data_IF_819179714332
#
_entry.id   IF_819179714332
#
_cell.length_a   1.000
_cell.length_b   1.000
_cell.length_c   1.000
_cell.angle_alpha   90.00
_cell.angle_beta   90.00
_cell.angle_gamma   90.00
#
_symmetry.space_group_name_H-M   'P 1'
#
loop_
_entity.id
_entity.type
_entity.pdbx_description
1 polymer ?
#
# COMPACT_ATOMS: atom_id res chain seq x y z
N UNK A 1 7.82 -7.24 -20.74
CA UNK A 1 6.58 -6.43 -20.80
C UNK A 1 5.86 -6.69 -20.25
N UNK A 2 5.02 -7.07 -18.64
CA UNK A 2 4.31 -8.29 -18.72
C UNK A 2 2.99 -7.77 -19.31
N UNK A 3 2.28 -8.75 -20.21
CA UNK A 3 0.78 -8.30 -21.08
C UNK A 3 0.15 -8.66 -19.84
N UNK A 4 -0.96 -7.81 -20.00
CA UNK A 4 -1.74 -8.12 -18.84
C UNK A 4 -3.06 -8.90 -19.58
N UNK A 5 -3.56 -9.50 -19.11
CA UNK A 5 -4.60 -11.16 -19.26
C UNK A 5 -5.87 -10.48 -19.70
N UNK A 6 -6.19 -9.65 -20.22
CA UNK A 6 -7.10 -9.15 -20.29
C UNK A 6 -8.17 -9.43 -19.27
N UNK A 7 -8.40 -10.05 -18.73
CA UNK A 7 -9.47 -10.15 -17.75
C UNK A 7 -9.59 -9.39 -16.43
N UNK A 8 -9.87 -8.09 -16.76
CA UNK A 8 -10.50 -6.44 -16.55
C UNK A 8 -10.94 -6.70 -15.17
N UNK A 9 -12.17 -7.21 -15.11
CA UNK A 9 -12.96 -7.71 -14.17
C UNK A 9 -12.40 -8.35 -12.93
N UNK A 10 -11.73 -9.24 -13.15
CA UNK A 10 -11.14 -9.92 -12.02
C UNK A 10 -9.96 -9.28 -11.45
N UNK A 11 -9.64 -8.58 -12.14
CA UNK A 11 -7.98 -7.93 -11.89
C UNK A 11 -8.65 -6.23 -10.72
N UNK A 12 -9.94 -5.94 -11.02
CA UNK A 12 -10.86 -4.55 -10.35
C UNK A 12 -11.25 -5.45 -9.29
N UNK A 13 -11.96 -6.40 -9.33
CA UNK A 13 -12.15 -7.15 -8.26
C UNK A 13 -11.16 -7.46 -6.65
N UNK A 14 -10.16 -8.37 -6.97
CA UNK A 14 -8.75 -7.99 -6.34
C UNK A 14 -8.09 -7.00 -5.86
N UNK A 15 -8.27 -6.01 -6.84
CA UNK A 15 -7.73 -4.52 -6.39
C UNK A 15 -8.76 -3.45 -5.52
N UNK A 16 -9.82 -3.92 -5.54
CA UNK A 16 -10.93 -3.48 -4.67
C UNK A 16 -11.05 -4.18 -3.04
N UNK A 17 -10.78 -5.62 -3.47
CA UNK A 17 -10.42 -6.13 -2.20
C UNK A 17 -9.48 -6.14 -1.41
N UNK A 18 -7.93 -5.80 -2.42
CA UNK A 18 -7.09 -5.42 -1.62
C UNK A 18 -7.14 -3.87 -0.70
N UNK A 19 -7.80 -3.39 -1.23
CA UNK A 19 -8.05 -1.95 -1.17
C UNK A 19 -8.80 -1.95 0.70
N UNK A 20 -10.23 -2.64 0.58
CA UNK A 20 -11.10 -2.60 1.62
C UNK A 20 -10.37 -3.62 2.89
N UNK A 21 -9.61 -5.11 2.22
CA UNK A 21 -8.77 -5.50 3.66
C UNK A 21 -7.56 -4.50 4.54
N UNK A 22 -6.89 -3.75 3.75
CA UNK A 22 -6.17 -2.95 3.57
C UNK A 22 -6.61 -1.56 4.49
N UNK A 23 -7.75 -0.97 4.38
CA UNK A 23 -8.12 -0.15 4.63
C UNK A 23 -9.13 -0.62 6.08
N UNK A 24 -9.36 -2.43 6.39
CA UNK A 24 -9.90 -1.88 7.59
C UNK A 24 -8.97 -2.94 8.41
N UNK A 25 -7.93 -2.95 7.59
CA UNK A 25 -6.72 -3.75 8.68
C UNK A 25 -6.24 -2.46 10.25
N UNK A 26 -5.89 -0.71 9.94
CA UNK A 26 -5.53 -0.46 10.74
C UNK A 26 -6.60 -0.29 11.71
N UNK A 27 -7.85 -0.42 11.91
CA UNK A 27 -8.50 -0.45 13.10
C UNK A 27 -8.45 -1.90 14.36
N UNK A 28 -8.24 -2.78 13.50
CA UNK A 28 -8.38 -4.33 13.80
C UNK A 28 -6.56 -3.83 14.73
N UNK A 29 -5.59 -3.79 13.53
CA UNK A 29 -4.16 -3.52 15.10
C UNK A 29 -3.88 -2.67 15.59
N UNK A 30 -4.70 -1.04 15.67
CA UNK A 30 -5.02 -0.42 16.47
C UNK A 30 -5.42 -1.01 17.81
N UNK A 31 -6.09 -1.73 18.10
CA UNK A 31 -6.71 -2.42 19.43
C UNK A 31 -5.84 -3.52 19.70
N UNK A 32 -5.12 -4.71 19.23
CA UNK A 32 -4.13 -5.56 19.40
C UNK A 32 -3.21 -4.77 19.84
N UNK A 33 -2.58 -3.62 19.42
CA UNK A 33 -1.18 -2.21 19.65
C UNK A 33 -1.68 -1.91 21.37
N UNK A 34 -2.86 -2.06 21.75
CA UNK A 34 -3.47 -1.70 23.28
C UNK A 34 -2.49 -2.33 24.12
N UNK A 35 -2.61 -3.80 24.05
CA UNK A 35 -1.45 -4.82 24.94
C UNK A 35 -0.50 -5.58 23.80
N UNK A 36 -0.31 -5.38 22.90
CA UNK A 36 0.61 -5.96 22.02
C UNK A 36 1.88 -4.97 21.47
N UNK A 37 3.05 -5.04 21.69
CA UNK A 37 4.14 -3.86 21.05
C UNK A 37 4.26 -4.30 19.55
N UNK A 38 4.43 -3.25 18.49
CA UNK A 38 4.84 -3.07 17.10
C UNK A 38 5.65 -4.47 16.69
N UNK A 39 6.16 -4.63 17.33
CA UNK A 39 7.37 -5.92 16.55
C UNK A 39 6.80 -7.02 16.78
N UNK A 40 6.26 -7.03 18.23
CA UNK A 40 5.73 -8.95 18.31
C UNK A 40 4.55 -8.92 17.24
N UNK A 41 3.68 -7.75 17.28
CA UNK A 41 1.87 -8.17 16.04
C UNK A 41 2.96 -8.47 14.77
N UNK A 42 3.72 -7.33 14.40
CA UNK A 42 4.45 -7.84 13.23
C UNK A 42 5.23 -9.14 13.09
N UNK A 43 6.22 -9.86 13.93
CA UNK A 43 6.30 -10.83 14.02
C UNK A 43 5.41 -11.96 13.67
N UNK A 44 4.60 -12.14 14.36
CA UNK A 44 3.08 -13.14 14.64
C UNK A 44 2.05 -12.54 13.03
N UNK A 45 2.34 -11.74 12.37
CA UNK A 45 1.48 -11.77 11.18
C UNK A 45 2.49 -12.59 10.17
N UNK A 46 4.29 -12.26 9.96
CA UNK A 46 4.98 -12.50 9.33
C UNK A 46 5.01 -13.94 9.47
N UNK A 47 5.27 -14.54 10.15
CA UNK A 47 5.74 -16.04 10.55
C UNK A 47 4.04 -16.87 10.11
N UNK A 48 3.07 -16.48 10.73
CA UNK A 48 1.73 -17.03 10.19
C UNK A 48 1.41 -16.92 8.88
N UNK A 49 1.61 -15.90 8.31
CA UNK A 49 1.45 -15.54 6.62
C UNK A 49 2.33 -16.47 6.23
N UNK A 50 3.93 -16.80 6.33
CA UNK A 50 4.93 -17.15 5.49
C UNK A 50 5.07 -18.50 5.83
N UNK A 51 4.72 -19.21 7.00
CA UNK A 51 4.49 -20.37 7.45
C UNK A 51 3.62 -21.38 6.86
N UNK A 52 2.19 -20.40 6.38
CA UNK A 52 1.44 -21.04 5.90
C UNK A 52 1.62 -21.31 4.08
N UNK A 53 2.10 -19.76 3.52
CA UNK A 53 3.19 -20.17 2.35
C UNK A 53 4.04 -21.40 2.30
N UNK A 54 4.94 -21.43 3.21
CA UNK A 54 5.65 -22.75 2.91
C UNK A 54 5.25 -23.59 3.13
N UNK A 55 4.18 -24.36 4.34
CA UNK A 55 3.59 -25.16 3.81
C UNK A 55 2.44 -26.02 2.55
N UNK A 56 2.23 -24.29 2.18
CA UNK A 56 1.42 -24.82 0.37
C UNK A 56 2.17 -24.90 -0.57
N UNK A 57 3.40 -23.89 -0.31
CA UNK A 57 4.69 -24.26 -1.48
C UNK A 57 5.20 -25.67 -1.43
N UNK A 58 5.71 -26.21 -0.09
CA UNK A 58 6.14 -27.77 0.24
C UNK A 58 5.21 -28.55 -0.81
N UNK A 59 4.22 -28.27 0.14
CA UNK A 59 2.81 -29.87 -0.51
C UNK A 59 2.69 -29.73 -2.13
N UNK A 60 3.12 -28.72 -2.87
CA UNK A 60 2.84 -28.21 -4.30
C UNK A 60 4.00 -28.43 -5.05
N UNK A 61 5.33 -28.95 -3.93
CA UNK A 61 6.28 -28.72 -4.94
C UNK A 61 7.04 -27.16 -5.33
N UNK A 62 6.57 -26.58 -4.69
CA UNK A 62 6.86 -25.20 -5.61
C UNK A 62 7.51 -24.00 -5.04
N UNK A 63 8.78 -25.04 -3.68
CA UNK A 63 9.65 -24.17 -3.10
C UNK A 63 10.44 -23.38 -4.29
N UNK A 64 10.96 -22.14 -3.74
CA UNK A 64 11.98 -21.48 -4.36
C UNK A 64 13.63 -22.38 -4.27
N UNK A 65 14.24 -22.26 -5.89
CA UNK A 65 15.42 -22.58 -5.78
C UNK A 65 16.61 -21.12 -5.80
N UNK A 66 16.83 -21.28 -4.79
CA UNK A 66 18.00 -20.27 -4.35
C UNK A 66 18.91 -20.22 -5.51
N UNK A 67 19.68 -21.09 -6.52
CA UNK A 67 20.72 -20.80 -6.96
C UNK A 67 20.60 -19.78 -8.88
N UNK A 68 19.38 -19.51 -8.99
CA UNK A 68 19.19 -18.92 -9.83
C UNK A 68 19.02 -17.27 -9.44
N UNK A 69 19.40 -16.95 -8.01
CA UNK A 69 19.19 -15.44 -7.26
C UNK A 69 20.70 -14.78 -8.06
N UNK A 70 21.98 -15.54 -7.37
CA UNK A 70 22.86 -14.96 -8.18
C UNK A 70 23.36 -14.11 -7.06
N UNK A 71 24.28 -13.05 -6.79
CA UNK A 71 24.93 -11.76 -5.72
C UNK A 71 23.84 -10.90 -5.75
N UNK A 72 23.72 -10.15 -6.95
CA UNK A 72 22.93 -9.23 -7.44
C UNK A 72 21.40 -9.71 -6.90
N UNK A 73 20.73 -10.18 -7.05
CA UNK A 73 19.05 -10.93 -6.53
C UNK A 73 19.02 -11.48 -4.90
N UNK A 74 20.33 -12.14 -4.06
CA UNK A 74 20.96 -12.18 -2.68
C UNK A 74 20.88 -9.90 -1.97
N UNK A 75 21.65 -9.19 -2.72
CA UNK A 75 21.51 -7.99 -2.43
C UNK A 75 20.22 -7.85 -2.38
N UNK A 76 19.44 -7.65 -3.50
CA UNK A 76 17.91 -7.36 -3.49
C UNK A 76 16.91 -8.02 -2.46
N UNK A 77 17.59 -9.18 -2.07
CA UNK A 77 16.61 -9.81 -1.28
C UNK A 77 16.67 -9.37 0.35
N UNK A 78 18.20 -8.99 0.54
CA UNK A 78 18.02 -8.45 1.89
C UNK A 78 17.29 -7.14 1.85
N UNK A 79 17.45 -6.35 1.08
CA UNK A 79 17.08 -4.73 0.96
C UNK A 79 15.56 -5.27 1.17
N UNK A 80 15.07 -5.93 0.37
CA UNK A 80 13.52 -6.51 0.56
C UNK A 80 13.14 -7.21 2.02
N UNK A 81 14.15 -7.96 2.43
CA UNK A 81 13.16 -8.48 3.92
C UNK A 81 14.08 -7.35 5.01
N UNK A 82 14.91 -5.92 5.03
CA UNK A 82 15.28 -4.81 5.81
C UNK A 82 13.62 -4.09 5.24
N UNK A 83 14.02 -3.75 4.40
CA UNK A 83 12.49 -2.91 3.87
C UNK A 83 11.36 -3.05 4.13
N UNK A 84 11.16 -4.11 3.85
CA UNK A 84 9.69 -4.83 4.43
C UNK A 84 9.47 -5.25 6.24
N UNK A 85 10.50 -5.27 6.60
CA UNK A 85 10.36 -5.65 8.54
C UNK A 85 10.51 -3.99 8.70
N UNK A 86 11.28 -3.13 8.41
CA UNK A 86 11.30 -2.18 8.88
C UNK A 86 9.94 -1.05 8.60
N UNK A 87 9.52 -1.11 7.62
CA UNK A 87 8.07 -0.62 7.25
C UNK A 87 7.12 -1.62 8.48
N UNK A 88 6.57 -2.32 8.10
CA UNK A 88 5.73 -2.91 8.82
C UNK A 88 5.56 -2.69 10.38
N UNK A 89 7.09 -2.19 11.05
CA UNK A 89 7.43 -1.88 12.40
C UNK A 89 7.44 -0.58 12.58
N UNK A 90 7.61 0.41 11.77
CA UNK A 90 7.57 1.76 11.25
C UNK A 90 5.71 2.27 11.52
N UNK A 91 5.25 1.36 10.45
CA UNK A 91 3.98 1.56 10.57
C UNK A 91 2.84 1.39 11.45
N UNK A 92 3.56 0.57 12.35
CA UNK A 92 2.82 0.22 13.56
C UNK A 92 3.17 0.67 14.43
N UNK A 93 4.06 1.80 15.03
CA UNK A 93 4.71 2.36 15.44
C UNK A 93 3.71 3.89 15.54
N UNK A 94 3.76 4.18 14.37
CA UNK A 94 2.69 5.59 14.12
C UNK A 94 1.38 5.19 13.90
N UNK A 95 1.12 4.14 13.34
CA UNK A 95 -0.23 4.20 14.09
C UNK A 95 -0.06 3.82 15.69
N UNK A 96 0.34 3.14 16.53
CA UNK A 96 0.04 3.56 17.73
C UNK A 96 -0.17 4.87 18.37
N UNK A 97 0.24 5.42 17.89
CA UNK A 97 0.41 7.05 18.18
C UNK A 97 -0.29 7.84 16.95
N UNK A 98 -0.72 7.50 16.26
CA UNK A 98 -1.83 8.22 15.31
C UNK A 98 -3.03 7.69 15.17
N UNK A 99 -4.10 8.10 14.59
CA UNK A 99 -5.31 7.47 14.70
C UNK A 99 -5.36 6.33 13.04
N UNK A 100 -5.63 5.52 13.06
CA UNK A 100 -6.23 4.48 12.00
C UNK A 100 -6.38 5.71 10.57
N UNK A 101 -7.37 6.50 10.27
CA UNK A 101 -7.82 6.93 9.62
C UNK A 101 -6.08 8.07 8.86
N UNK A 102 -5.92 8.74 9.76
CA UNK A 102 -4.57 9.75 10.19
C UNK A 102 -3.39 9.00 9.09
N UNK A 103 -3.05 7.52 10.24
CA UNK A 103 -2.00 6.51 9.25
C UNK A 103 -2.38 6.69 8.32
N UNK A 104 -3.53 5.34 7.55
CA UNK A 104 -3.71 5.15 6.15
C UNK A 104 -3.46 6.54 5.45
N UNK A 105 -3.87 7.75 6.01
CA UNK A 105 -3.71 8.83 4.91
C UNK A 105 -2.58 8.70 4.53
N UNK A 106 -1.75 9.37 5.69
CA UNK A 106 -0.10 9.73 5.57
C UNK A 106 0.87 8.89 4.48
N UNK A 107 0.51 7.21 4.98
CA UNK A 107 1.26 6.07 3.90
C UNK A 107 0.83 6.07 2.59
N UNK A 108 -0.16 7.40 1.98
CA UNK A 108 -0.30 7.17 0.58
C UNK A 108 0.70 8.10 0.12
N UNK A 109 1.87 8.37 0.81
CA UNK A 109 2.86 9.38 0.05
C UNK A 109 3.99 8.38 -0.65
N UNK A 110 3.60 7.18 -0.32
CA UNK A 110 4.22 5.71 -0.21
C UNK A 110 4.37 5.58 -2.29
N UNK A 111 2.95 5.71 -2.79
CA UNK A 111 2.85 5.66 -3.97
C UNK A 111 3.56 6.74 -5.04
N UNK A 112 3.56 7.94 -4.38
CA UNK A 112 3.82 8.96 -5.06
C UNK A 112 5.95 8.73 -4.71
N UNK A 113 6.88 8.30 -3.59
CA UNK A 113 7.56 8.00 -3.92
C UNK A 113 8.08 6.84 -4.64
N UNK A 114 7.28 6.10 -4.63
CA UNK A 114 7.80 5.26 -5.72
C UNK A 114 7.22 5.31 -7.51
N UNK A 115 6.68 6.45 -7.48
CA UNK A 115 6.36 7.16 -8.74
C UNK A 115 7.64 7.95 -9.18
N UNK A 116 8.49 8.48 -8.07
CA UNK A 116 9.34 9.29 -8.27
C UNK A 116 10.75 8.61 -8.48
N UNK A 117 10.96 7.70 -7.73
CA UNK A 117 12.18 6.52 -7.86
C UNK A 117 11.77 6.12 -9.03
N UNK A 118 10.52 5.81 -9.88
CA UNK A 118 10.48 4.93 -11.08
C UNK A 118 11.08 6.06 -12.38
N UNK A 119 10.81 7.31 -11.71
CA UNK A 119 10.98 8.19 -12.69
C UNK A 119 12.99 8.58 -12.99
N UNK A 120 13.34 8.57 -11.83
CA UNK A 120 14.73 8.60 -11.18
C UNK A 120 15.96 7.59 -11.48
N UNK A 121 15.35 6.52 -11.51
CA UNK A 121 16.37 4.96 -11.97
C UNK A 121 15.48 4.68 -13.41
N UNK A 122 14.67 5.06 -14.14
CA UNK A 122 14.43 4.37 -15.15
C UNK A 122 14.19 5.50 -16.73
N UNK A 123 14.57 6.85 -15.93
CA UNK A 123 14.62 8.05 -16.46
C UNK A 123 12.99 8.45 -17.29
N UNK A 124 12.06 7.86 -16.85
CA UNK A 124 10.49 8.34 -17.41
C UNK A 124 10.29 9.71 -17.28
N UNK A 125 9.69 9.76 -18.67
CA UNK A 125 8.89 11.42 -18.85
C UNK A 125 7.85 11.62 -18.00
N UNK A 126 7.83 12.62 -16.98
CA UNK A 126 6.70 13.27 -16.30
C UNK A 126 5.94 13.72 -16.87
N UNK A 127 4.26 13.22 -16.53
CA UNK A 127 3.34 13.77 -17.45
C UNK A 127 2.89 14.78 -16.76
N UNK A 128 2.21 16.21 -17.22
CA UNK A 128 1.47 16.72 -16.90
C UNK A 128 0.52 16.05 -15.71
N UNK A 129 -0.71 15.12 -16.04
CA UNK A 129 -1.34 14.70 -15.33
C UNK A 129 -0.79 13.72 -13.97
N UNK A 130 0.36 13.57 -14.17
CA UNK A 130 0.86 13.29 -12.83
C UNK A 130 1.22 14.43 -11.73
N UNK A 131 1.54 15.49 -12.71
CA UNK A 131 1.92 16.97 -11.86
C UNK A 131 0.66 17.54 -11.15
N UNK A 132 -0.38 17.07 -11.81
CA UNK A 132 -1.53 17.93 -11.32
C UNK A 132 -1.98 17.27 -10.53
N UNK A 133 -1.94 15.63 -10.61
CA UNK A 133 -2.29 14.68 -9.42
C UNK A 133 -1.43 15.07 -8.31
N UNK A 134 -0.28 15.23 -8.55
CA UNK A 134 0.89 15.26 -6.99
C UNK A 134 0.05 16.71 -6.44
N UNK A 135 0.28 17.50 -7.30
CA UNK A 135 -0.32 18.92 -6.66
C UNK A 135 -1.40 18.92 -5.70
N UNK A 136 -2.87 18.50 -6.76
CA UNK A 136 -3.86 17.70 -5.92
C UNK A 136 -4.14 17.12 -4.58
N UNK A 137 -3.19 15.67 -4.79
CA UNK A 137 -2.43 15.56 -3.58
C UNK A 137 -2.20 16.52 -2.03
N UNK A 138 -0.64 17.18 -3.05
CA UNK A 138 -0.62 17.94 -1.85
C UNK A 138 -1.06 19.17 -1.16
N UNK A 139 -2.15 19.79 -2.08
CA UNK A 139 -3.20 20.69 -1.54
C UNK A 139 -3.89 19.26 -0.25
N UNK A 140 -4.37 19.01 -1.01
CA UNK A 140 -5.23 17.58 0.05
C UNK A 140 -4.47 17.48 1.72
N UNK A 141 -3.33 17.30 1.70
CA UNK A 141 -2.36 17.23 3.03
C UNK A 141 -2.27 18.11 3.54
N UNK A 142 -2.23 19.46 2.44
CA UNK A 142 -2.38 20.60 3.29
C UNK A 142 -4.01 21.12 4.47
N UNK A 143 -5.00 20.60 3.66
CA UNK A 143 -6.03 20.88 4.21
C UNK A 143 -6.25 19.66 5.09
N UNK A 144 -6.08 18.62 5.01
CA UNK A 144 -5.91 17.41 6.12
C UNK A 144 -5.13 17.76 7.31
N UNK A 145 -4.33 18.42 7.13
CA UNK A 145 -3.95 18.84 8.19
C UNK A 145 -3.89 20.67 9.15
N UNK A 146 -5.07 20.91 8.32
CA UNK A 146 -5.35 22.20 8.70
C UNK A 146 -4.99 22.91 9.87
N UNK A 147 -5.57 22.15 10.86
CA UNK A 147 -5.68 22.28 12.32
C UNK A 147 -4.56 22.33 12.84
N UNK A 148 -3.31 21.45 12.36
CA UNK A 148 -2.41 20.71 12.86
C UNK A 148 -1.16 21.09 12.14
N UNK A 149 -1.20 22.01 10.72
CA UNK A 149 0.09 22.49 10.00
C UNK A 149 1.27 23.10 10.95
N UNK A 150 0.81 23.90 11.99
CA UNK A 150 1.67 24.68 12.66
C UNK A 150 2.74 24.06 13.62
N UNK A 151 1.64 22.77 14.41
CA UNK A 151 2.53 21.76 15.12
C UNK A 151 3.53 21.39 14.36
N UNK A 152 2.58 20.45 12.94
CA UNK A 152 4.12 19.72 12.36
C UNK A 152 4.81 19.86 11.98
N UNK A 153 5.46 21.53 11.60
CA UNK A 153 6.33 22.56 11.23
C UNK A 153 7.11 22.80 12.32
N UNK A 154 6.38 23.15 13.82
CA UNK A 154 7.12 23.71 14.64
C UNK A 154 7.70 23.28 16.13
N UNK A 155 6.59 21.96 16.07
CA UNK A 155 6.90 21.49 17.20
C UNK A 155 7.21 19.99 17.04
N UNK A 156 7.97 19.37 18.01
CA UNK A 156 8.23 17.73 17.59
C UNK A 156 7.22 16.94 18.94
N UNK A 157 5.94 16.96 18.90
CA UNK A 157 4.82 16.78 19.83
C UNK A 157 4.86 14.83 19.19
N UNK A 158 3.99 14.17 20.30
CA UNK A 158 3.81 13.00 19.87
C UNK A 158 3.40 12.96 18.44
N UNK A 159 2.39 13.53 18.26
CA UNK A 159 1.78 12.98 17.14
C UNK A 159 2.20 13.22 15.80
N UNK A 160 3.46 14.60 15.48
CA UNK A 160 4.52 15.05 14.95
C UNK A 160 5.36 13.70 14.70
N UNK A 161 6.12 13.00 15.62
CA UNK A 161 6.26 11.80 15.69
C UNK A 161 5.79 10.41 14.90
N UNK A 162 4.68 10.81 15.35
CA UNK A 162 3.59 9.72 14.69
C UNK A 162 4.09 9.45 13.07
N UNK A 163 3.72 11.15 12.56
CA UNK A 163 3.74 11.50 10.96
C UNK A 163 5.07 11.01 10.61
N UNK A 164 6.11 11.46 11.17
CA UNK A 164 7.24 11.42 11.01
C UNK A 164 7.87 9.53 10.46
N UNK A 165 7.35 8.82 11.42
CA UNK A 165 7.53 7.97 11.42
C UNK A 165 6.79 6.74 10.15
N UNK A 166 5.49 7.06 10.12
CA UNK A 166 4.61 6.68 8.93
C UNK A 166 5.32 7.21 7.48
N UNK A 167 5.78 8.69 7.53
CA UNK A 167 6.75 8.99 6.64
C UNK A 167 8.17 8.28 6.16
N UNK A 168 8.90 7.99 7.31
CA UNK A 168 9.75 6.76 7.06
C UNK A 168 9.34 5.57 6.77
N UNK A 169 7.86 4.81 6.76
CA UNK A 169 7.58 3.37 7.16
C UNK A 169 7.52 3.71 5.45
N UNK A 170 6.13 5.16 4.54
CA UNK A 170 6.16 5.34 3.22
C UNK A 170 8.16 4.89 2.30
N UNK A 171 8.69 5.58 3.19
CA UNK A 171 10.51 5.58 2.46
C UNK A 171 10.73 4.68 2.13
N UNK A 172 10.77 3.44 3.44
CA UNK A 172 11.04 2.31 3.27
C UNK A 172 10.80 1.08 2.64
N UNK A 173 9.10 1.20 2.99
CA UNK A 173 8.31 0.55 1.62
C UNK A 173 8.44 0.56 -0.24
N UNK A 174 9.18 1.71 -0.04
CA UNK A 174 9.55 2.00 -2.00
C UNK A 174 10.86 1.12 -2.25
N UNK A 175 11.65 1.20 -1.31
CA UNK A 175 12.96 0.54 -1.31
C UNK A 175 12.48 -1.05 -1.41
N UNK A 176 11.48 -1.42 -0.59
CA UNK A 176 11.36 -2.81 -0.28
C UNK A 176 10.60 -2.88 -1.95
N UNK A 177 9.22 -2.34 -2.30
CA UNK A 177 8.63 -2.67 -3.83
C UNK A 177 9.42 -2.48 -4.93
N UNK A 178 10.81 -1.98 -5.03
CA UNK A 178 11.73 -1.67 -5.82
C UNK A 178 12.66 -2.94 -6.45
N UNK A 179 12.66 -3.41 -5.01
CA UNK A 179 13.38 -4.89 -4.48
C UNK A 179 12.56 -5.58 -5.13
N UNK A 180 11.42 -5.92 -4.62
CA UNK A 180 10.16 -6.76 -5.00
C UNK A 180 10.26 -7.20 -5.82
N UNK A 181 10.10 -5.88 -7.09
CA UNK A 181 9.47 -5.98 -8.69
C UNK A 181 11.02 -6.83 -9.26
N UNK A 182 12.15 -6.45 -8.69
CA UNK A 182 13.46 -7.44 -9.20
C UNK A 182 13.30 -8.65 -8.82
N UNK A 183 12.73 -9.18 -7.55
CA UNK A 183 12.90 -10.22 -7.50
C UNK A 183 12.20 -10.72 -8.07
N UNK A 184 10.39 -10.87 -8.32
CA UNK A 184 9.60 -11.24 -9.31
C UNK A 184 10.08 -11.75 -10.64
N UNK A 185 11.04 -11.39 -11.22
CA UNK A 185 12.08 -11.96 -12.55
C UNK A 185 12.26 -12.85 -12.37
N UNK A 186 12.76 -13.97 -11.71
CA UNK A 186 13.28 -14.88 -10.86
C UNK A 186 12.28 -15.65 -9.83
N UNK A 187 11.67 -15.18 -9.36
CA UNK A 187 10.35 -16.02 -8.24
C UNK A 187 9.10 -15.73 -8.96
N UNK A 188 8.12 -16.53 -8.32
CA UNK A 188 6.82 -16.05 -8.65
C UNK A 188 6.12 -15.12 -7.15
N UNK A 189 5.12 -14.67 -7.11
CA UNK A 189 4.94 -13.68 -5.85
C UNK A 189 4.61 -14.55 -4.54
N UNK A 190 3.86 -15.50 -4.90
CA UNK A 190 4.47 -16.39 -3.05
C UNK A 190 5.09 -17.09 -2.68
N UNK A 191 6.22 -17.36 -3.79
CA UNK A 191 7.79 -17.72 -3.35
C UNK A 191 8.45 -16.23 -3.16
N UNK A 192 8.34 -15.71 -3.34
CA UNK A 192 8.72 -14.12 -2.89
C UNK A 192 8.23 -13.40 -2.12
N UNK A 193 7.23 -13.69 -1.19
CA UNK A 193 6.56 -13.42 -0.07
C UNK A 193 7.00 -14.39 0.83
N UNK A 194 6.64 -16.00 0.52
CA UNK A 194 7.41 -16.86 1.62
C UNK A 194 8.89 -16.77 2.39
N UNK A 195 9.38 -16.36 1.19
CA UNK A 195 11.08 -15.99 1.36
C UNK A 195 11.01 -14.81 2.58
N UNK A 196 10.79 -13.87 2.14
CA UNK A 196 10.64 -12.61 2.64
C UNK A 196 9.65 -12.31 4.05
N UNK A 197 8.98 -13.54 4.47
CA UNK A 197 7.47 -13.37 5.03
C UNK A 197 8.38 -13.82 6.12
N UNK A 198 9.50 -15.13 6.24
CA UNK A 198 9.87 -16.30 6.91
C UNK A 198 11.26 -15.45 7.36
N UNK A 199 11.96 -14.58 6.43
CA UNK A 199 13.58 -14.30 6.69
C UNK A 199 12.75 -12.97 7.60
N UNK A 200 11.55 -11.99 7.50
CA UNK A 200 11.87 -11.22 8.37
C UNK A 200 11.06 -11.66 9.94
N UNK A 201 10.48 -12.63 9.66
CA UNK A 201 9.58 -13.15 10.92
C UNK A 201 11.25 -13.78 11.96
N UNK A 202 12.26 -14.77 11.30
CA UNK A 202 13.28 -14.34 11.85
C UNK A 202 13.83 -13.65 12.30
N UNK A 203 14.03 -12.65 11.32
CA UNK A 203 14.81 -11.10 11.94
C UNK A 203 14.50 -10.62 12.84
N UNK A 204 13.18 -10.47 13.25
CA UNK A 204 12.38 -10.05 14.00
C UNK A 204 12.07 -10.78 15.38
N UNK A 205 12.79 -12.13 15.43
CA UNK A 205 12.52 -13.10 16.76
C UNK A 205 13.83 -12.32 17.65
N UNK A 206 14.49 -11.48 18.10
CA UNK A 206 15.80 -11.52 19.01
C UNK A 206 14.73 -10.25 19.84
N UNK A 207 13.71 -9.47 19.36
CA UNK A 207 12.84 -8.52 19.79
C UNK A 207 11.60 -8.82 19.98
N UNK A 208 11.04 -9.77 19.66
CA UNK A 208 9.63 -10.33 19.54
C UNK A 208 9.25 -10.71 20.92
N UNK A 209 8.40 -10.70 21.62
CA UNK A 209 8.03 -11.32 22.88
C UNK A 209 6.77 -11.95 22.29
N UNK A 210 6.95 -13.28 22.24
CA UNK A 210 5.72 -14.29 21.99
C UNK A 210 4.92 -14.36 22.58
N UNK A 211 5.67 -14.44 24.43
CA UNK A 211 4.09 -14.56 25.27
C UNK A 211 3.33 -13.29 25.39
N UNK A 212 3.63 -12.38 24.71
CA UNK A 212 2.70 -10.86 25.06
C UNK A 212 0.85 -11.80 24.53
N UNK A 213 0.89 -12.26 23.47
CA UNK A 213 -0.31 -13.28 23.10
C UNK A 213 -1.23 -13.63 24.47
N UNK A 214 -0.55 -14.26 25.08
CA UNK A 214 -1.49 -14.91 26.53
C UNK A 214 -2.22 -13.86 26.98
N UNK A 215 -1.81 -12.28 27.19
CA UNK A 215 -2.32 -11.15 27.84
C UNK A 215 -3.50 -10.72 26.84
N UNK A 216 -3.61 -11.48 25.66
CA UNK A 216 -4.64 -10.71 24.79
C UNK A 216 -6.31 -11.33 25.34
N UNK A 217 -7.03 -10.56 25.57
CA UNK A 217 -8.40 -10.49 25.23
C UNK A 217 -8.65 -11.57 24.18
N UNK A 218 -10.31 -12.34 24.13
CA UNK A 218 -10.47 -13.15 23.31
C UNK A 218 -10.97 -12.80 22.03
N UNK A 219 -11.43 -11.20 22.17
CA UNK A 219 -11.31 -10.33 20.95
C UNK A 219 -10.13 -9.90 20.14
N UNK A 220 -9.11 -9.74 21.42
CA UNK A 220 -7.91 -8.97 20.67
C UNK A 220 -6.91 -10.15 19.77
N UNK A 221 -7.30 -11.22 20.65
CA UNK A 221 -6.85 -12.89 19.95
C UNK A 221 -7.57 -13.18 18.51
N UNK A 222 -8.24 -13.03 18.21
CA UNK A 222 -9.51 -12.97 17.17
C UNK A 222 -8.97 -11.86 16.34
N UNK A 223 -8.93 -10.73 16.64
CA UNK A 223 -8.54 -9.67 15.83
C UNK A 223 -7.04 -9.64 15.13
N UNK A 224 -5.47 -10.33 16.10
CA UNK A 224 -4.55 -10.84 15.58
C UNK A 224 -4.68 -11.73 14.34
N UNK A 225 -5.27 -12.99 14.76
CA UNK A 225 -5.47 -14.10 13.51
C UNK A 225 -6.33 -13.14 12.76
N UNK A 226 -6.91 -12.62 12.70
CA UNK A 226 -7.58 -11.65 11.37
C UNK A 226 -6.52 -10.98 10.93
N UNK A 227 -5.64 -10.64 11.56
CA UNK A 227 -4.50 -9.04 10.96
C UNK A 227 -3.80 -10.43 10.19
N UNK A 228 -3.01 -11.35 11.29
CA UNK A 228 -2.07 -12.55 10.09
C UNK A 228 -2.83 -12.82 8.73
N UNK A 229 -4.14 -13.21 8.95
CA UNK A 229 -4.88 -13.87 7.52
C UNK A 229 -5.17 -12.86 6.45
N UNK A 230 -5.30 -11.70 6.74
CA UNK A 230 -5.53 -10.22 6.34
C UNK A 230 -4.11 -9.62 5.56
N UNK A 231 -2.78 -10.15 6.09
CA UNK A 231 -1.83 -10.49 5.52
C UNK A 231 -1.44 -10.97 4.41
N UNK A 232 -1.55 -12.45 4.72
CA UNK A 232 -1.87 -13.27 3.46
C UNK A 232 -2.32 -13.23 2.42
N UNK A 233 -4.38 -13.23 2.57
CA UNK A 233 -4.81 -12.84 1.97
C UNK A 233 -4.86 -11.42 0.64
N UNK A 234 -4.64 -10.18 1.70
CA UNK A 234 -4.44 -8.86 0.85
C UNK A 234 -3.15 -8.14 -0.26
N UNK A 235 -2.06 -8.97 0.45
CA UNK A 235 -0.97 -9.13 -0.26
C UNK A 235 -1.11 -10.13 -1.66
N UNK A 236 -1.65 -11.69 -1.33
CA UNK A 236 -2.03 -13.08 -2.47
C UNK A 236 -2.94 -12.17 -3.55
N UNK A 237 -4.30 -10.86 -2.93
CA UNK A 237 -5.08 -10.10 -3.82
C UNK A 237 -4.43 -9.23 -4.59
N UNK A 238 -3.05 -8.47 -4.19
CA UNK A 238 -2.19 -7.21 -4.90
C UNK A 238 -1.93 -7.75 -5.87
N UNK A 239 -0.82 -8.63 -5.32
CA UNK A 239 0.12 -9.37 -6.15
C UNK A 239 -0.69 -10.24 -7.53
N UNK A 240 -2.19 -11.12 -7.53
CA UNK A 240 -2.53 -11.29 -8.76
C UNK A 240 -3.30 -10.70 -9.65
N UNK A 241 -3.65 -9.08 -8.93
CA UNK A 241 -4.38 -8.20 -9.61
C UNK A 241 -3.25 -7.36 -10.20
N UNK A 242 -2.14 -7.24 -9.77
CA UNK A 242 -0.83 -7.18 -10.71
C UNK A 242 -0.52 -7.98 -11.76
N UNK A 243 -0.65 -9.26 -11.81
CA UNK A 243 -0.66 -9.96 -13.17
C UNK A 243 -1.74 -9.79 -13.62
N UNK A 244 -3.14 -9.73 -13.66
CA UNK A 244 -3.97 -8.88 -14.38
C UNK A 244 -4.33 -7.80 -14.98
N UNK A 245 -3.66 -6.70 -14.18
CA UNK A 245 -3.91 -5.10 -14.57
C UNK A 245 -2.60 -4.82 -14.52
N UNK A 246 -2.63 -3.43 -15.29
CA UNK A 246 -1.25 -2.66 -14.85
C UNK A 246 -1.10 -1.98 -13.55
N UNK A 247 0.00 -1.41 -12.93
CA UNK A 247 0.57 -1.29 -11.83
C UNK A 247 -0.33 0.39 -11.82
N UNK A 248 -0.32 0.62 -12.32
CA UNK A 248 -0.92 2.34 -12.05
C UNK A 248 -2.25 1.74 -12.07
N UNK A 249 -3.15 0.84 -12.65
CA UNK A 249 -4.87 0.69 -12.18
C UNK A 249 -5.20 0.31 -11.44
N UNK A 250 -3.64 -0.88 -10.95
CA UNK A 250 -3.66 -1.59 -9.49
C UNK A 250 -3.80 -0.11 -8.15
N UNK A 251 -2.66 0.54 -8.66
CA UNK A 251 -2.55 1.77 -7.31
C UNK A 251 -3.53 2.89 -7.39
N UNK A 252 -4.60 3.28 -8.45
CA UNK A 252 -5.56 3.71 -8.44
C UNK A 252 -6.56 3.15 -7.45
N UNK A 253 -6.80 1.90 -7.96
CA UNK A 253 -7.61 1.36 -7.19
C UNK A 253 -7.77 1.51 -5.60
N UNK A 254 -6.33 1.37 -4.87
CA UNK A 254 -5.82 1.06 -3.95
C UNK A 254 -6.01 2.69 -3.16
N UNK A 255 -5.66 3.70 -4.05
CA UNK A 255 -6.31 4.80 -3.42
C UNK A 255 -7.54 5.47 -2.80
N UNK A 256 -8.62 4.80 -2.65
CA UNK A 256 -9.49 4.27 -1.88
C UNK A 256 -9.56 3.85 -0.37
N UNK A 257 -8.21 3.18 -0.13
CA UNK A 257 -8.01 2.36 1.07
C UNK A 257 -8.62 3.73 2.77
N UNK A 258 -7.56 4.84 2.26
CA UNK A 258 -8.16 5.64 3.03
C UNK A 258 -9.67 6.23 3.62
N UNK A 259 -10.45 5.91 2.33
CA UNK A 259 -11.67 6.62 2.65
C UNK A 259 -12.73 5.27 3.28
N UNK A 260 -12.11 3.78 2.84
CA UNK A 260 -12.71 2.48 3.23
C UNK A 260 -12.19 2.63 4.51
N UNK A 261 -10.80 3.42 5.50
CA UNK A 261 -10.29 3.38 6.70
C UNK A 261 -11.52 4.09 7.44
N UNK A 262 -11.76 5.38 6.72
CA UNK A 262 -12.24 6.69 7.85
C UNK A 262 -14.23 6.02 7.74
N UNK A 263 -14.58 5.29 6.68
CA UNK A 263 -15.67 4.86 6.64
C UNK A 263 -16.03 3.84 7.71
N UNK A 264 -14.86 2.54 7.67
CA UNK A 264 -14.96 1.66 8.69
C UNK A 264 -14.63 2.03 10.10
N UNK A 265 -14.03 3.25 10.66
CA UNK A 265 -13.66 3.53 11.59
C UNK A 265 -15.16 4.52 12.45
N UNK A 266 -15.52 4.98 11.35
CA UNK A 266 -16.99 5.86 11.71
C UNK A 266 -18.29 4.61 11.90
N UNK A 267 -17.84 3.55 10.83
CA UNK A 267 -18.84 2.56 11.42
C UNK A 267 -18.61 1.80 12.42
N UNK A 268 -17.70 1.31 12.71
CA UNK A 268 -17.22 0.66 14.11
C UNK A 268 -17.14 1.51 15.22
N UNK A 269 -17.18 2.79 15.22
CA UNK A 269 -17.33 3.43 16.56
C UNK A 269 -18.76 4.26 16.63
N UNK A 270 -19.50 3.23 15.77
CA UNK A 270 -21.47 2.95 16.07
C UNK A 270 -21.82 1.71 16.53
N UNK A 271 -21.15 0.96 16.53
CA UNK A 271 -21.18 -0.50 16.86
C UNK A 271 -20.52 -1.09 17.94
N UNK A 272 -19.13 -0.15 18.30
CA UNK A 272 -18.43 -0.79 19.19
C UNK A 272 -17.60 0.62 19.59
N UNK A 273 -18.64 1.10 20.21
CA UNK A 273 -17.84 3.23 20.97
C UNK A 273 -17.01 2.85 21.82
N UNK A 274 -17.05 1.38 22.73
CA UNK A 274 -15.90 1.10 23.97
C UNK A 274 -14.07 1.38 23.17
N UNK A 275 -14.62 0.74 22.08
CA UNK A 275 -13.20 0.11 21.18
C UNK A 275 -13.02 0.86 20.66
N UNK A 276 -13.70 1.89 19.63
CA UNK A 276 -13.18 2.43 18.14
C UNK A 276 -14.03 4.13 18.90
N UNK A 277 -12.56 4.93 19.02
CA UNK A 277 -13.50 6.14 19.12
C UNK A 277 -13.49 6.71 17.21
N UNK A 278 -14.49 8.07 17.09
CA UNK A 278 -14.64 8.40 15.49
C UNK A 278 -13.85 9.40 15.09
N UNK A 279 -13.09 9.49 13.90
CA UNK A 279 -11.51 10.46 13.91
C UNK A 279 -12.66 12.21 14.29
N UNK A 280 -11.58 12.98 15.07
CA UNK A 280 -11.55 13.88 15.73
C UNK A 280 -11.03 14.82 14.44
N UNK A 281 -12.05 14.71 13.40
CA UNK A 281 -11.19 16.15 12.10
C UNK A 281 -12.73 16.87 11.77
N UNK A 282 -12.32 18.04 11.47
CA UNK A 282 -12.74 18.90 10.85
C UNK A 282 -13.07 18.43 9.61
N UNK A 283 -14.52 19.14 8.86
CA UNK A 283 -15.24 18.96 7.40
C UNK A 283 -13.95 19.88 6.35
N UNK A 284 -13.37 20.48 6.64
CA UNK A 284 -12.04 20.78 5.59
C UNK A 284 -10.71 19.45 5.80
N UNK A 285 -10.78 19.01 6.88
CA UNK A 285 -9.96 18.01 6.77
C UNK A 285 -10.10 16.38 5.71
N UNK A 286 -11.56 16.50 6.23
CA UNK A 286 -12.30 15.41 5.01
C UNK A 286 -12.65 16.03 3.82
N UNK A 287 -12.62 16.87 3.22
CA UNK A 287 -12.09 17.61 2.00
C UNK A 287 -10.39 17.34 1.72
N UNK A 288 -10.00 17.64 2.02
CA UNK A 288 -8.45 17.30 2.71
C UNK A 288 -7.93 15.48 1.87
N UNK A 289 -8.60 15.36 2.97
CA UNK A 289 -8.52 13.39 2.64
C UNK A 289 -9.19 12.82 1.69
N UNK A 290 -10.55 13.30 1.14
CA UNK A 290 -10.55 13.16 -0.47
C UNK A 290 -9.54 13.77 -1.66
N UNK A 291 -9.41 14.61 -1.43
CA UNK A 291 -8.62 15.56 -1.99
C UNK A 291 -7.18 14.61 -2.85
N UNK A 292 -6.62 13.94 -1.30
CA UNK A 292 -5.39 12.75 -1.26
C UNK A 292 -5.70 12.04 -1.96
N UNK A 293 -7.05 11.10 -1.99
CA UNK A 293 -7.75 9.89 -2.73
C UNK A 293 -7.48 10.29 -4.65
N UNK A 294 -7.92 11.44 -4.77
CA UNK A 294 -8.01 11.92 -5.91
C UNK A 294 -6.77 12.52 -6.38
N UNK A 295 -6.12 13.12 -5.74
CA UNK A 295 -4.57 12.85 -6.28
C UNK A 295 -3.83 11.87 -6.53
N UNK A 296 -4.02 11.03 -5.71
CA UNK A 296 -3.05 9.91 -6.20
C UNK A 296 -3.73 8.93 -6.97
N UNK A 297 -5.06 8.78 -7.23
CA UNK A 297 -5.40 8.19 -7.97
C UNK A 297 -5.21 9.30 -9.52
N UNK A 298 -5.22 10.09 -9.29
CA UNK A 298 -4.97 11.07 -10.83
C UNK A 298 -3.64 11.09 -11.28
N UNK A 299 -2.61 10.62 -10.04
CA UNK A 299 -1.19 10.33 -10.49
C UNK A 299 -0.86 8.99 -11.16
N UNK A 300 -1.82 8.23 -10.27
CA UNK A 300 -1.55 6.46 -11.01
C UNK A 300 -2.29 6.29 -12.47
N UNK A 301 -3.34 7.15 -12.66
CA UNK A 301 -3.87 7.05 -13.83
C UNK A 301 -3.84 7.90 -15.29
N UNK A 302 -3.68 9.68 -14.69
CA UNK A 302 -3.40 10.62 -15.36
C UNK A 302 -2.73 10.06 -17.25
N UNK A 303 -1.65 9.38 -16.92
CA UNK A 303 -0.53 9.07 -18.02
C UNK A 303 -1.27 7.91 -19.23
N UNK A 304 -2.61 7.16 -18.37
CA UNK A 304 -2.95 6.58 -19.38
C UNK A 304 -3.94 7.05 -19.87
N UNK A 305 -5.22 7.50 -19.26
CA UNK A 305 -5.97 8.69 -19.75
C UNK A 305 -5.62 9.82 -20.55
N UNK A 306 -4.48 10.59 -20.39
CA UNK A 306 -3.81 11.24 -21.35
C UNK A 306 -3.34 10.33 -23.25
N UNK A 307 -2.59 9.15 -22.83
CA UNK A 307 -2.64 8.65 -23.76
C UNK A 307 -3.96 8.28 -24.41
N UNK A 308 -4.98 7.96 -23.83
CA UNK A 308 -6.31 7.40 -24.77
C UNK A 308 -6.95 8.42 -25.34
N UNK A 309 -7.02 9.40 -24.64
CA UNK A 309 -7.05 10.98 -25.22
C UNK A 309 -6.81 11.43 -26.60
N UNK A 310 -5.54 11.67 -26.48
CA UNK A 310 -4.53 11.54 -27.87
C UNK A 310 -5.11 10.66 -28.79
N UNK A 311 -4.88 9.29 -28.02
CA UNK A 311 -5.22 8.27 -29.72
C UNK A 311 -6.50 8.59 -30.31
N UNK A 312 -8.06 8.90 -29.15
CA UNK A 312 -9.25 9.36 -29.74
C UNK A 312 -8.92 10.80 -30.64
N UNK A 313 -8.41 11.79 -30.20
CA UNK A 313 -7.73 12.84 -31.17
C UNK A 313 -7.42 12.18 -32.46
N UNK A 314 -6.60 11.88 -32.39
CA UNK A 314 -5.76 11.07 -33.87
C UNK A 314 -7.19 10.38 -34.79
N UNK A 315 -7.49 9.81 -33.90
CA UNK A 315 -8.62 9.46 -34.92
C UNK A 315 -9.50 9.77 -35.07
N UNK A 316 -10.10 11.18 -34.76
CA UNK A 316 -10.77 11.72 -34.89
C UNK A 316 -10.52 12.72 -36.40
N UNK A 317 -9.12 13.36 -36.17
CA UNK A 317 -8.15 13.80 -37.02
C UNK A 317 -8.28 13.02 -38.35
N UNK A 318 -8.52 11.72 -38.29
CA UNK A 318 -7.96 10.81 -39.30
C UNK A 318 -9.20 10.68 -40.09
N UNK A 319 -10.70 10.92 -39.28
CA UNK A 319 -11.56 10.00 -40.28
C UNK A 319 -12.37 11.52 -40.54
N UNK A 320 -11.68 13.29 -40.13
CA UNK A 320 -12.56 13.85 -40.73
C UNK A 320 -11.56 14.05 -42.15
N UNK A 321 -10.45 13.90 -42.21
CA UNK A 321 -9.65 13.80 -43.69
C UNK A 321 -10.14 13.26 -44.68
N UNK A 322 -10.48 11.84 -43.99
CA UNK A 322 -11.34 10.99 -45.08
C UNK A 322 -12.65 11.20 -45.32
N UNK A 323 -13.57 12.14 -44.87
CA UNK A 323 -14.76 12.53 -45.20
C UNK A 323 -14.70 13.85 -46.11
N UNK A 324 -13.60 14.53 -46.14
CA UNK A 324 -13.53 15.76 -47.15
C UNK A 324 -12.45 15.43 -47.95
N UNK A 325 -13.30 14.79 -48.98
CA UNK A 325 -12.98 14.32 -50.52
C UNK A 325 -12.28 15.83 -51.11
N UNK A 326 -11.30 16.02 -51.44
CA UNK A 326 -10.76 16.78 -52.28
C UNK A 326 -11.76 17.33 -53.56
N UNK A 327 -12.92 18.87 -53.31
CA UNK A 327 -13.01 19.37 -54.21
C UNK A 327 -12.33 20.10 -55.03
N UNK A 328 -11.22 19.47 -56.09
CA UNK A 328 -10.42 20.48 -56.82
C UNK A 328 -10.50 19.30 -57.80
N UNK A 329 -11.62 19.63 -59.08
CA UNK A 329 -11.27 19.93 -60.11
C UNK A 329 -11.90 20.84 -61.05
#
# INVERSE_FOLDING_TARGET
>A
MHISSGRWLHGLFLALLTALLWGVLPIKLKEVLQVMDPVTVTWYRLLVSGSILLAYLAASGGLPRFRPLGRKGGGLLVLAIAGLSANYVLYLMGLSLLSPGTTQLVIQVAPILLLVSSLLIFRERFSLAQGIGLAVLLLGFALFFNQRLAELLTSLTTYTAGVLIVLLAAVVWTFYGLAQKQLLTVWNSLQVMMVIYLACALLLTPWAQPLQVVELSALQGWLLFACCLNTLVAYGAFAEALAHWEASRVSAALAITPLVTFGSVALAATWWPEHVQPEQINWIAYGGAALVVLGSALTAIGPLLMASLRARRVRVAVQSREVSPSSNE
#
